data_IF_319771234338
#
_entry.id   IF_319771234338
#
_cell.length_a   1.000
_cell.length_b   1.000
_cell.length_c   1.000
_cell.angle_alpha   90.00
_cell.angle_beta   90.00
_cell.angle_gamma   90.00
#
_symmetry.space_group_name_H-M   'P 1'
#
loop_
_entity.id
_entity.type
_entity.pdbx_description
1 polymer ?
#
# COMPACT_ATOMS: atom_id res chain seq x y z
N UNK A 1 -11.51 -7.77 -32.63
CA UNK A 1 -10.99 -7.52 -31.59
C UNK A 1 -10.56 -7.54 -31.19
N UNK A 2 -11.12 -7.12 -30.95
CA UNK A 2 -10.68 -7.37 -29.92
C UNK A 2 -9.88 -6.66 -29.27
N UNK A 3 -10.14 -6.42 -29.66
CA UNK A 3 -9.77 -5.65 -28.30
C UNK A 3 -9.91 -5.48 -27.55
N UNK A 4 -10.51 -5.62 -27.62
CA UNK A 4 -10.61 -5.99 -26.21
C UNK A 4 -9.64 -6.27 -25.13
N UNK A 5 -9.50 -6.57 -25.20
CA UNK A 5 -8.35 -6.65 -24.50
C UNK A 5 -8.07 -5.81 -23.82
N UNK A 6 -7.76 -4.62 -24.13
CA UNK A 6 -6.82 -3.44 -23.81
C UNK A 6 -8.06 -3.09 -22.49
N UNK A 7 -9.36 -3.37 -22.35
CA UNK A 7 -10.07 -2.78 -21.94
C UNK A 7 -9.41 -3.09 -20.61
N UNK A 8 -9.07 -3.79 -19.97
CA UNK A 8 -8.99 -4.08 -19.06
C UNK A 8 -7.45 -3.67 -18.45
N UNK A 9 -6.93 -3.28 -19.19
CA UNK A 9 -5.57 -2.64 -18.51
C UNK A 9 -5.48 -1.80 -17.02
N UNK A 10 -6.21 -1.06 -17.08
CA UNK A 10 -6.22 -0.15 -15.58
C UNK A 10 -5.83 -1.58 -14.67
N UNK A 11 -6.46 -2.59 -14.78
CA UNK A 11 -6.64 -3.77 -13.86
C UNK A 11 -5.44 -4.37 -13.69
N UNK A 12 -4.73 -4.26 -14.32
CA UNK A 12 -3.03 -5.31 -14.57
C UNK A 12 -2.06 -4.39 -14.38
N UNK A 13 -2.23 -2.86 -13.91
CA UNK A 13 -1.06 -1.82 -13.79
C UNK A 13 -0.53 -2.40 -12.21
N UNK A 14 0.54 -3.04 -12.21
CA UNK A 14 0.73 -3.78 -11.17
C UNK A 14 1.40 -2.85 -10.11
N UNK A 15 1.75 -1.52 -10.31
CA UNK A 15 1.94 -0.79 -9.48
C UNK A 15 0.49 0.10 -8.64
N UNK A 16 -0.52 0.32 -9.80
CA UNK A 16 -1.43 0.37 -9.05
C UNK A 16 -2.18 -0.47 -7.84
N UNK A 17 -2.01 -1.72 -8.25
CA UNK A 17 -2.50 -2.96 -7.39
C UNK A 17 -1.96 -3.51 -6.56
N UNK A 18 -0.59 -2.53 -6.53
CA UNK A 18 0.61 -2.99 -5.05
C UNK A 18 -0.15 -1.52 -4.50
N UNK A 19 -0.35 -0.67 -4.61
CA UNK A 19 -0.40 0.55 -3.81
C UNK A 19 -1.97 0.36 -3.08
N UNK A 20 -2.88 -0.68 -4.16
CA UNK A 20 -4.13 -0.54 -3.39
C UNK A 20 -3.78 -1.63 -2.23
N UNK A 21 -3.29 -2.67 -2.78
CA UNK A 21 -3.12 -3.74 -1.49
C UNK A 21 -2.57 -2.77 -0.27
N UNK A 22 -1.67 -2.30 -0.71
CA UNK A 22 -1.06 -1.61 0.71
C UNK A 22 -2.32 -0.67 1.49
N UNK A 23 -3.14 -0.45 1.01
CA UNK A 23 -4.03 0.42 1.39
C UNK A 23 -4.94 -0.21 2.08
N UNK A 24 -5.07 -1.64 1.81
CA UNK A 24 -5.68 -2.46 2.29
C UNK A 24 -5.62 -2.97 3.43
N UNK A 25 -3.96 -3.27 3.60
CA UNK A 25 -3.54 -3.59 5.01
C UNK A 25 -3.73 -2.76 6.04
N UNK A 26 -3.41 -1.40 5.03
CA UNK A 26 -3.49 -0.49 6.45
C UNK A 26 -5.03 0.03 7.05
N UNK A 27 -6.07 -0.24 6.00
CA UNK A 27 -7.29 0.53 6.64
C UNK A 27 -7.72 -0.21 7.88
N UNK A 28 -7.49 -1.75 8.15
CA UNK A 28 -7.63 -2.17 8.80
C UNK A 28 -7.07 -2.00 10.60
N UNK A 29 -6.38 -1.54 10.17
CA UNK A 29 -5.63 -0.49 11.41
C UNK A 29 -6.15 0.94 11.71
N UNK A 30 -7.15 1.10 11.01
CA UNK A 30 -7.87 2.64 11.43
C UNK A 30 -6.89 3.56 12.28
N UNK A 31 -5.79 4.08 11.41
CA UNK A 31 -4.93 5.11 11.42
C UNK A 31 -3.75 5.05 13.14
N UNK A 32 -3.56 3.06 13.59
CA UNK A 32 -2.97 3.24 14.34
C UNK A 32 -1.79 2.85 13.29
N UNK A 33 -0.27 2.96 14.08
CA UNK A 33 1.01 3.01 13.20
C UNK A 33 1.15 1.39 13.10
N UNK A 34 1.55 1.04 11.82
CA UNK A 34 1.87 -0.34 11.41
C UNK A 34 3.39 -0.74 11.17
N UNK A 35 4.23 -1.26 11.69
CA UNK A 35 5.69 -0.95 10.69
C UNK A 35 5.93 -1.79 9.74
N UNK A 36 6.95 -1.43 9.07
CA UNK A 36 6.89 -1.70 7.49
C UNK A 36 7.53 -3.30 7.59
N UNK A 37 7.77 -3.57 8.21
CA UNK A 37 8.60 -5.02 8.48
C UNK A 37 6.98 -5.88 8.41
N UNK A 38 6.23 -5.34 9.29
CA UNK A 38 4.34 -6.32 9.18
C UNK A 38 3.81 -6.36 7.81
N UNK A 39 4.20 -4.60 7.64
CA UNK A 39 3.48 -4.78 6.41
C UNK A 39 4.04 -5.40 4.63
N UNK A 40 4.93 -5.46 4.94
CA UNK A 40 5.80 -6.47 4.09
C UNK A 40 5.73 -7.81 4.03
N UNK A 41 5.70 -8.55 5.13
CA UNK A 41 5.21 -9.66 5.85
C UNK A 41 3.87 -9.99 5.24
N UNK A 42 3.17 -8.81 5.46
CA UNK A 42 1.66 -8.94 5.39
C UNK A 42 1.30 -9.29 3.78
N UNK A 43 1.97 -8.27 3.17
CA UNK A 43 1.86 -8.74 1.21
C UNK A 43 2.16 -9.55 1.04
N UNK A 44 3.30 -10.23 1.61
CA UNK A 44 4.00 -11.58 0.91
C UNK A 44 3.05 -12.84 1.25
N UNK A 45 2.06 -12.76 2.17
CA UNK A 45 1.26 -13.82 2.51
C UNK A 45 0.50 -14.23 1.40
N UNK A 46 0.25 -13.36 0.13
CA UNK A 46 -0.57 -13.37 -0.68
C UNK A 46 0.25 -13.44 -1.92
N UNK A 47 -0.32 -14.25 -2.99
CA UNK A 47 0.09 -13.82 -4.26
C UNK A 47 0.07 -12.85 -5.14
N UNK A 48 0.39 -11.92 -6.23
CA UNK A 48 1.78 -12.14 -6.59
C UNK A 48 2.73 -11.40 -5.48
N UNK A 49 4.00 -12.29 -4.78
CA UNK A 49 4.77 -11.55 -3.90
C UNK A 49 5.62 -10.41 -4.62
N UNK A 50 6.04 -9.25 -3.74
CA UNK A 50 6.31 -8.30 -3.70
C UNK A 50 7.73 -7.85 -3.50
N UNK A 51 8.84 -7.81 -4.36
CA UNK A 51 10.01 -7.03 -3.38
C UNK A 51 9.99 -6.20 -2.66
N UNK A 52 11.17 -5.75 -1.66
CA UNK A 52 11.32 -4.90 -0.75
C UNK A 52 11.33 -3.25 -1.63
N UNK A 53 11.76 -3.02 -3.10
CA UNK A 53 12.15 -2.17 -3.61
C UNK A 53 10.64 -1.66 -4.13
N UNK A 54 10.18 -2.52 -4.52
CA UNK A 54 8.46 -2.33 -4.98
C UNK A 54 7.94 -1.52 -3.53
N UNK A 55 8.05 -2.44 -2.77
CA UNK A 55 7.38 -2.05 -2.01
C UNK A 55 7.88 -0.57 -1.26
N UNK A 56 9.14 -0.07 -1.11
CA UNK A 56 9.38 1.41 -0.75
C UNK A 56 9.39 2.00 -1.89
N UNK A 57 9.11 1.67 -3.51
CA UNK A 57 9.18 2.80 -4.32
C UNK A 57 6.81 3.25 -3.94
N UNK A 58 6.55 2.07 -3.82
CA UNK A 58 4.77 2.30 -3.54
C UNK A 58 4.37 3.47 -2.38
N UNK A 59 5.04 2.79 -1.23
CA UNK A 59 5.25 4.00 -0.34
C UNK A 59 5.48 4.97 -0.14
N UNK A 60 6.50 5.24 -0.95
CA UNK A 60 7.06 6.65 -1.41
C UNK A 60 5.97 7.29 -2.20
N UNK A 61 5.43 6.76 -3.52
CA UNK A 61 4.82 7.23 -4.32
C UNK A 61 2.76 8.05 -3.24
N UNK A 62 2.80 6.53 -2.11
CA UNK A 62 1.13 6.81 -1.85
C UNK A 62 1.55 8.26 -0.24
N UNK A 63 2.61 8.35 -0.21
CA UNK A 63 3.06 9.37 0.90
C UNK A 63 3.08 10.71 0.28
N UNK A 64 3.82 10.37 -0.90
CA UNK A 64 3.77 12.22 -1.88
C UNK A 64 2.50 12.45 -2.18
N UNK A 65 1.60 11.45 -2.20
CA UNK A 65 0.33 12.22 -2.54
C UNK A 65 -0.65 11.82 -1.21
N UNK A 66 0.03 11.74 0.10
CA UNK A 66 -0.36 11.94 1.55
C UNK A 66 -1.08 11.28 1.48
N UNK A 67 -1.43 10.00 0.94
CA UNK A 67 -2.55 9.42 1.60
C UNK A 67 -2.11 8.46 2.60
N UNK A 68 -0.59 8.37 3.22
CA UNK A 68 -0.06 7.17 4.47
C UNK A 68 1.36 8.34 4.71
N UNK A 69 1.34 8.19 5.86
CA UNK A 69 2.20 9.06 7.10
C UNK A 69 2.83 8.16 7.09
N UNK A 70 4.42 8.39 8.05
CA UNK A 70 5.07 7.45 8.82
C UNK A 70 6.24 8.08 9.65
N UNK A 71 6.47 7.05 10.70
CA UNK A 71 7.39 7.88 11.47
C UNK A 71 8.51 6.35 11.69
N UNK A 72 9.46 6.78 12.46
CA UNK A 72 10.35 6.21 13.01
C UNK A 72 10.30 6.41 14.17
N UNK A 73 9.65 4.88 15.23
CA UNK A 73 9.42 4.69 16.05
C UNK A 73 10.92 4.79 17.11
N UNK A 74 11.10 5.44 18.24
CA UNK A 74 12.46 6.18 18.84
C UNK A 74 12.38 4.94 19.77
N UNK A 75 12.11 3.81 19.63
CA UNK A 75 12.38 2.73 20.63
C UNK A 75 12.92 1.73 19.99
N UNK A 76 12.13 0.90 19.16
CA UNK A 76 12.56 -0.08 17.69
C UNK A 76 13.45 0.46 17.05
N UNK A 77 13.06 1.33 16.43
CA UNK A 77 13.57 2.31 15.71
C UNK A 77 13.37 1.57 14.28
N UNK A 78 12.09 0.99 14.45
CA UNK A 78 11.32 0.54 13.11
C UNK A 78 10.58 2.21 12.53
N UNK A 79 10.42 1.53 11.01
CA UNK A 79 10.01 2.38 10.08
C UNK A 79 8.51 1.94 10.54
N UNK A 80 7.31 3.43 10.70
CA UNK A 80 5.73 2.42 10.99
C UNK A 80 4.73 3.45 9.90
N UNK A 81 3.60 3.04 9.50
CA UNK A 81 3.18 3.69 9.12
C UNK A 81 1.28 3.77 9.02
N UNK A 82 1.07 4.72 8.31
CA UNK A 82 -0.66 4.61 8.95
C UNK A 82 -1.36 5.18 7.84
N UNK A 83 -2.39 5.12 7.63
CA UNK A 83 -3.50 5.80 6.72
C UNK A 83 -3.83 7.39 7.35
N UNK A 84 -3.56 8.38 6.72
CA UNK A 84 -4.27 9.67 6.36
C UNK A 84 -5.58 9.64 6.27
N UNK A 85 -6.31 10.45 6.58
CA UNK A 85 -7.72 10.64 6.28
C UNK A 85 -8.15 10.53 5.18
N UNK A 86 -7.43 11.39 4.06
CA UNK A 86 -7.56 11.54 2.95
C UNK A 86 -7.06 9.61 2.35
N UNK A 87 -5.83 9.20 2.36
CA UNK A 87 -6.06 7.70 2.18
C UNK A 87 -7.24 6.29 3.00
N UNK A 88 -7.36 6.86 4.49
CA UNK A 88 -8.79 6.66 4.41
C UNK A 88 -10.02 6.45 3.37
N UNK A 89 -9.97 7.83 3.08
CA UNK A 89 -11.45 7.80 2.26
C UNK A 89 -10.98 6.81 1.20
N UNK A 90 -9.99 7.05 0.34
CA UNK A 90 -9.59 6.37 -0.76
C UNK A 90 -9.28 4.86 -0.77
N UNK A 91 -9.39 4.54 0.48
CA UNK A 91 -9.45 2.79 0.66
C UNK A 91 -10.60 2.34 0.75
N UNK A 92 -12.14 3.14 1.43
CA UNK A 92 -13.20 2.78 1.50
C UNK A 92 -13.10 1.48 0.44
N UNK A 93 -14.38 0.52 1.21
CA UNK A 93 -14.99 -0.61 -0.06
C UNK A 93 -15.35 0.03 -0.52
N UNK A 94 -15.79 -0.26 -1.82
CA UNK A 94 -17.22 0.23 -2.76
C UNK A 94 -18.46 -0.59 -2.56
#
# INVERSE_FOLDING_TARGET
>A
MNATTKTEAPYTDPEALLQARVLKILKPCRGYWLDEQTLFLTLNLSRPTVSRERLDAALRELRDKAYIDFRVDPLSRLTEWRLTPSGNTLAQPL
#
